data_IF_657746346063
#
_entry.id   IF_657746346063
#
_cell.length_a   1.000
_cell.length_b   1.000
_cell.length_c   1.000
_cell.angle_alpha   90.00
_cell.angle_beta   90.00
_cell.angle_gamma   90.00
#
_symmetry.space_group_name_H-M   'P 1'
#
loop_
_entity.id
_entity.type
_entity.pdbx_description
1 polymer ?
#
# COMPACT_ATOMS: atom_id res chain seq x y z
N UNK A 1 -3.70 -7.84 23.12
CA UNK A 1 -4.81 -7.52 22.23
C UNK A 1 -5.26 -6.02 22.10
N UNK A 2 -5.52 -5.16 22.81
CA UNK A 2 -5.50 -3.92 22.95
C UNK A 2 -4.90 -2.98 22.11
N UNK A 3 -4.06 -3.04 22.26
CA UNK A 3 -2.52 -2.11 22.13
C UNK A 3 -1.94 -2.42 20.48
N UNK A 4 -2.74 -3.45 20.12
CA UNK A 4 -2.38 -3.76 18.54
C UNK A 4 -2.78 -3.12 18.01
N UNK A 5 -4.83 -3.22 18.46
CA UNK A 5 -5.65 -2.35 17.85
C UNK A 5 -5.59 -1.08 17.51
N UNK A 6 -4.99 -0.47 18.62
CA UNK A 6 -4.40 1.29 18.52
C UNK A 6 -3.47 1.12 17.31
N UNK A 7 -2.29 0.45 17.39
CA UNK A 7 -1.40 0.90 16.54
C UNK A 7 -1.86 0.76 15.23
N UNK A 8 -2.21 -0.51 14.77
CA UNK A 8 -3.06 -0.51 13.52
C UNK A 8 -3.99 0.86 13.12
N UNK A 9 -4.95 1.44 13.99
CA UNK A 9 -5.74 1.96 13.80
C UNK A 9 -4.83 3.84 13.91
N UNK A 10 -4.17 3.64 14.93
CA UNK A 10 -3.00 5.01 15.03
C UNK A 10 -2.03 4.65 13.60
N UNK A 11 -1.36 4.03 12.65
CA UNK A 11 -1.14 3.96 11.75
C UNK A 11 -1.49 4.01 10.46
N UNK A 12 -2.72 3.49 10.49
CA UNK A 12 -4.14 4.15 9.33
C UNK A 12 -3.95 5.32 9.57
N UNK A 13 -4.46 5.88 10.59
CA UNK A 13 -4.92 7.37 10.50
C UNK A 13 -4.05 7.99 10.40
N UNK A 14 -2.49 7.84 11.31
CA UNK A 14 -1.49 8.55 10.87
C UNK A 14 -1.25 8.39 9.28
N UNK A 15 -1.26 7.49 8.60
CA UNK A 15 -1.04 7.22 7.25
C UNK A 15 -2.14 8.13 6.19
N UNK A 16 -4.01 8.42 6.95
CA UNK A 16 -4.44 9.22 6.20
C UNK A 16 -4.50 10.40 6.61
N UNK A 17 -3.77 10.44 7.93
CA UNK A 17 -3.74 12.00 8.09
C UNK A 17 -2.22 12.89 7.10
N UNK A 18 -1.89 12.07 6.44
CA UNK A 18 -0.14 12.12 6.22
C UNK A 18 -0.90 12.41 4.73
N UNK A 19 -1.69 11.91 4.34
CA UNK A 19 -2.31 11.70 3.21
C UNK A 19 -3.28 13.19 2.81
N UNK A 20 -4.28 13.43 3.74
CA UNK A 20 -4.54 14.97 3.81
C UNK A 20 -3.98 15.97 4.17
N UNK A 21 -2.71 15.89 4.82
CA UNK A 21 -2.16 17.01 5.20
C UNK A 21 -0.89 17.05 3.90
N UNK A 22 -0.69 16.36 3.29
CA UNK A 22 0.08 16.03 1.99
C UNK A 22 -1.02 16.07 0.86
N UNK A 23 -2.06 16.39 0.72
CA UNK A 23 -3.11 16.49 0.15
C UNK A 23 -3.53 18.48 -0.24
N UNK A 24 -3.38 18.27 1.18
CA UNK A 24 -4.01 19.83 1.47
C UNK A 24 -3.09 20.69 0.90
N UNK A 25 -1.85 20.30 1.73
CA UNK A 25 -0.40 21.19 1.23
C UNK A 25 -0.14 21.36 -0.27
N UNK A 26 -0.66 20.20 -1.32
CA UNK A 26 -0.26 20.29 -2.56
C UNK A 26 -1.88 21.12 -3.16
N UNK A 27 -2.82 21.81 -2.14
CA UNK A 27 -3.60 22.16 -2.42
C UNK A 27 -3.71 23.54 -2.51
N UNK A 28 -3.02 24.17 -0.95
CA UNK A 28 -2.66 25.11 -0.48
C UNK A 28 -1.72 26.05 -0.85
N UNK A 29 -0.60 24.80 -1.70
CA UNK A 29 0.80 25.32 -1.74
C UNK A 29 0.67 26.29 -2.85
N UNK A 30 1.12 27.67 -2.50
CA UNK A 30 0.99 29.19 -3.31
C UNK A 30 1.99 28.95 -4.37
N UNK A 31 1.75 28.72 -5.57
CA UNK A 31 1.65 29.48 -6.51
C UNK A 31 3.11 29.87 -6.69
N UNK A 32 4.31 29.97 -6.42
CA UNK A 32 5.24 30.58 -6.45
C UNK A 32 5.14 31.54 -7.29
N UNK A 33 4.81 32.18 -7.45
CA UNK A 33 4.48 33.71 -8.55
C UNK A 33 5.98 34.26 -8.36
N UNK A 34 6.70 33.98 -9.81
CA UNK A 34 7.97 34.85 -9.43
C UNK A 34 7.51 36.20 -10.53
N UNK A 35 7.50 37.52 -9.83
CA UNK A 35 7.91 38.43 -10.40
C UNK A 35 6.86 39.29 -11.31
N UNK A 36 6.94 40.69 -11.28
CA UNK A 36 6.13 41.53 -11.29
C UNK A 36 6.02 41.64 -13.13
N UNK A 37 4.89 42.78 -13.43
CA UNK A 37 3.93 42.10 -14.61
C UNK A 37 4.94 42.92 -15.72
N UNK A 38 6.37 42.86 -15.91
CA UNK A 38 7.15 44.00 -17.02
C UNK A 38 8.15 43.26 -17.29
N UNK A 39 7.38 42.16 -18.10
CA UNK A 39 8.21 41.47 -19.36
C UNK A 39 7.51 40.27 -19.78
N UNK A 40 6.25 39.92 -20.88
CA UNK A 40 6.27 38.98 -21.53
C UNK A 40 7.14 39.58 -22.92
N UNK A 41 8.20 38.45 -22.98
CA UNK A 41 8.93 38.13 -23.93
C UNK A 41 9.39 36.92 -24.12
N UNK A 42 9.03 36.43 -25.17
CA UNK A 42 8.61 35.05 -25.63
C UNK A 42 9.10 34.08 -25.01
N UNK A 43 8.73 32.91 -24.22
CA UNK A 43 9.55 31.85 -23.58
C UNK A 43 10.28 31.43 -24.33
N UNK A 44 11.45 31.37 -24.01
CA UNK A 44 12.44 30.76 -25.16
C UNK A 44 12.34 29.04 -25.34
N UNK A 45 12.47 28.54 -27.07
CA UNK A 45 12.60 26.88 -26.38
C UNK A 45 13.27 26.44 -25.36
N UNK A 46 14.45 27.02 -24.67
CA UNK A 46 15.14 26.75 -23.74
C UNK A 46 14.74 26.75 -22.23
N UNK A 47 13.71 27.33 -22.17
CA UNK A 47 13.14 27.61 -20.90
C UNK A 47 11.73 26.64 -20.60
N UNK A 48 11.08 26.52 -21.90
CA UNK A 48 10.68 25.10 -21.86
C UNK A 48 11.00 23.96 -21.88
N UNK A 49 12.26 23.82 -21.97
CA UNK A 49 13.02 22.66 -22.50
C UNK A 49 13.47 22.25 -20.89
N UNK A 50 13.89 22.93 -20.36
CA UNK A 50 14.24 23.25 -18.71
C UNK A 50 13.40 23.11 -17.83
N UNK A 51 11.91 23.60 -18.04
CA UNK A 51 10.85 23.03 -17.19
C UNK A 51 10.64 21.94 -17.29
N UNK A 52 10.51 21.21 -18.56
CA UNK A 52 10.18 19.95 -18.74
C UNK A 52 10.57 18.84 -18.46
N UNK A 53 12.17 19.16 -18.38
CA UNK A 53 13.77 18.55 -17.64
C UNK A 53 13.58 18.43 -16.13
N UNK A 54 12.82 19.51 -15.79
CA UNK A 54 12.59 19.93 -13.85
C UNK A 54 11.24 18.62 -13.86
N UNK A 55 10.31 19.24 -14.40
CA UNK A 55 8.91 18.15 -14.24
C UNK A 55 9.21 16.86 -13.96
N UNK A 56 10.21 16.35 -14.95
CA UNK A 56 10.12 15.22 -15.44
C UNK A 56 11.61 14.74 -13.89
N UNK A 57 12.48 15.36 -13.56
CA UNK A 57 12.89 15.41 -12.10
C UNK A 57 11.84 14.70 -11.24
N UNK A 58 10.99 15.93 -11.00
CA UNK A 58 10.19 15.89 -9.99
C UNK A 58 9.45 14.39 -10.06
N UNK A 59 8.74 14.13 -11.04
CA UNK A 59 7.81 13.16 -11.33
C UNK A 59 8.51 12.26 -10.73
N UNK A 60 9.67 11.60 -11.17
CA UNK A 60 10.89 10.24 -11.16
C UNK A 60 10.62 10.03 -9.52
N UNK A 61 10.87 11.66 -8.32
CA UNK A 61 11.05 11.51 -7.40
C UNK A 61 9.56 11.28 -6.62
N UNK A 62 8.75 11.55 -7.20
CA UNK A 62 7.67 11.69 -6.58
C UNK A 62 6.91 9.85 -6.51
N UNK A 63 7.52 9.58 -8.13
CA UNK A 63 7.00 7.92 -8.06
C UNK A 63 7.58 7.17 -7.14
N UNK A 64 9.36 7.67 -6.84
CA UNK A 64 9.77 6.98 -6.25
C UNK A 64 9.38 6.24 -4.55
N UNK A 65 8.83 7.90 -4.10
CA UNK A 65 8.63 7.98 -2.62
C UNK A 65 6.90 6.99 -2.56
N UNK A 66 6.49 7.36 -3.47
CA UNK A 66 4.90 6.53 -3.61
C UNK A 66 5.44 5.21 -3.69
N UNK A 67 6.31 4.75 -4.35
CA UNK A 67 6.35 3.28 -4.20
C UNK A 67 7.44 2.76 -3.10
N UNK A 68 7.73 3.66 -2.35
CA UNK A 68 8.24 2.92 -1.01
C UNK A 68 7.33 3.32 0.18
N UNK A 69 6.40 4.45 -0.12
CA UNK A 69 4.63 4.08 0.52
C UNK A 69 4.33 2.79 0.91
N UNK A 70 3.86 2.38 -0.79
CA UNK A 70 3.39 1.54 -0.42
C UNK A 70 4.51 0.07 -0.18
N UNK A 71 5.73 0.03 -0.52
CA UNK A 71 6.18 -0.79 0.18
C UNK A 71 6.27 -1.06 1.73
N UNK A 72 5.96 0.10 2.67
CA UNK A 72 5.73 0.31 4.23
C UNK A 72 4.08 -0.31 4.19
N UNK A 73 3.23 0.03 3.26
CA UNK A 73 2.11 -0.27 3.81
C UNK A 73 2.25 -2.24 3.68
N UNK A 74 2.60 -2.55 2.41
CA UNK A 74 2.71 -3.51 2.26
C UNK A 74 3.58 -4.93 3.58
N UNK A 75 4.78 -4.55 3.86
CA UNK A 75 5.03 -4.57 4.76
C UNK A 75 4.28 -4.48 6.00
N UNK A 76 3.35 -3.78 6.76
CA UNK A 76 2.64 -3.48 7.43
C UNK A 76 1.04 -4.66 7.66
N UNK A 77 0.62 -4.97 5.79
CA UNK A 77 0.23 -6.21 5.82
C UNK A 77 0.53 -7.15 6.28
N UNK A 78 1.30 -7.48 5.47
CA UNK A 78 2.22 -9.11 5.93
C UNK A 78 1.76 -8.68 7.61
N UNK A 79 2.69 -7.99 8.71
CA UNK A 79 2.95 -7.91 9.84
C UNK A 79 1.38 -8.41 10.14
N UNK A 80 0.53 -7.78 9.84
CA UNK A 80 -0.90 -7.25 10.45
C UNK A 80 -1.73 -9.90 10.29
N UNK A 81 -1.33 -9.93 9.36
CA UNK A 81 -1.64 -11.00 8.45
C UNK A 81 -0.86 -12.25 9.47
N UNK A 82 0.41 -12.26 9.69
CA UNK A 82 1.07 -12.92 10.41
C UNK A 82 1.35 -13.17 11.93
N UNK A 83 0.39 -11.79 12.67
CA UNK A 83 0.12 -12.01 13.97
C UNK A 83 -1.19 -11.90 14.11
N UNK A 84 -2.23 -12.40 12.86
CA UNK A 84 -3.62 -12.94 13.26
C UNK A 84 -3.37 -14.54 12.98
N UNK A 85 -2.79 -14.79 11.89
CA UNK A 85 -2.17 -16.33 12.46
C UNK A 85 -1.45 -16.70 13.29
N UNK A 86 -0.42 -16.04 13.97
CA UNK A 86 -0.13 -16.27 15.40
C UNK A 86 -0.68 -16.58 16.33
N UNK A 87 -1.96 -15.66 16.00
CA UNK A 87 -2.89 -15.79 17.06
C UNK A 87 -3.87 -16.96 17.58
N UNK A 88 -4.61 -17.52 15.96
CA UNK A 88 -5.19 -18.75 15.83
C UNK A 88 -4.16 -19.77 16.17
N UNK A 89 -2.68 -19.77 15.56
CA UNK A 89 -2.49 -20.88 15.87
C UNK A 89 -2.01 -21.11 17.22
N UNK A 90 -2.10 -20.07 18.17
CA UNK A 90 -1.54 -20.42 19.65
C UNK A 90 -2.93 -20.23 20.24
N UNK A 91 -4.18 -20.24 20.10
CA UNK A 91 -5.14 -21.07 20.94
C UNK A 91 -5.38 -22.20 20.88
N UNK A 92 -5.36 -23.24 22.37
CA UNK A 92 -5.47 -24.13 22.64
C UNK A 92 -6.84 -24.45 21.87
N UNK A 93 -7.55 -24.46 20.51
CA UNK A 93 -8.85 -24.44 20.45
C UNK A 93 -8.84 -26.15 19.40
N UNK A 94 -9.95 -26.71 19.35
CA UNK A 94 -9.60 -28.21 18.63
C UNK A 94 -9.00 -27.23 17.37
N UNK A 95 -9.15 -28.68 16.16
CA UNK A 95 -8.60 -27.99 14.80
C UNK A 95 -10.01 -27.77 13.99
N UNK A 96 -10.71 -28.38 14.07
CA UNK A 96 -12.37 -27.60 13.59
C UNK A 96 -12.58 -26.10 13.85
N UNK A 97 -12.30 -25.61 15.35
CA UNK A 97 -12.66 -24.13 15.45
C UNK A 97 -11.45 -23.29 15.11
N UNK A 98 -9.94 -23.62 15.01
CA UNK A 98 -9.05 -23.23 14.32
C UNK A 98 -9.34 -23.17 12.64
N UNK A 99 -10.22 -23.71 12.23
CA UNK A 99 -10.09 -23.85 10.86
C UNK A 99 -11.30 -22.33 10.54
N UNK A 100 -12.28 -22.35 11.28
CA UNK A 100 -13.46 -21.32 11.39
C UNK A 100 -13.03 -20.23 11.71
N UNK A 101 -11.69 -19.78 12.14
CA UNK A 101 -11.23 -18.71 13.09
C UNK A 101 -10.06 -18.63 12.13
N UNK A 102 -9.48 -19.34 10.81
CA UNK A 102 -8.50 -18.82 9.83
C UNK A 102 -9.60 -18.49 8.82
N UNK A 103 -10.53 -18.91 8.34
CA UNK A 103 -11.68 -18.61 7.74
C UNK A 103 -12.05 -17.18 7.66
N UNK A 104 -12.25 -16.62 9.18
CA UNK A 104 -12.63 -15.55 9.96
C UNK A 104 -11.25 -14.22 8.99
N UNK A 105 -10.30 -14.82 9.21
CA UNK A 105 -9.15 -13.79 8.99
C UNK A 105 -8.21 -14.34 7.57
N UNK A 106 -9.15 -15.29 6.26
CA UNK A 106 -8.61 -15.07 5.32
C UNK A 106 -8.35 -13.84 4.80
N UNK A 107 -9.10 -12.96 4.63
CA UNK A 107 -9.35 -11.24 4.19
C UNK A 107 -7.70 -10.42 4.80
N UNK A 108 -7.46 -10.99 5.49
CA UNK A 108 -6.08 -10.48 5.70
C UNK A 108 -4.60 -10.82 5.05
N UNK A 109 -5.10 -12.43 4.39
CA UNK A 109 -3.66 -12.23 3.39
C UNK A 109 -4.07 -11.98 2.36
N UNK A 110 -5.11 -11.28 2.09
CA UNK A 110 -5.26 -10.69 0.12
C UNK A 110 -5.27 -8.75 0.98
N UNK A 111 -5.32 -8.86 2.34
CA UNK A 111 -5.16 -6.98 2.17
C UNK A 111 -4.02 -6.53 1.60
N UNK A 112 -2.49 -7.04 0.96
CA UNK A 112 -1.50 -6.49 0.70
C UNK A 112 -2.35 -5.93 -1.14
N UNK A 113 -3.19 -7.32 -1.71
CA UNK A 113 -3.56 -7.01 -3.08
C UNK A 113 -4.59 -5.87 -2.88
N UNK A 114 -5.42 -5.29 -1.69
CA UNK A 114 -6.60 -4.64 -1.67
C UNK A 114 -5.62 -2.98 -1.69
N UNK A 115 -4.52 -2.83 -0.96
CA UNK A 115 -3.71 -2.07 -1.37
C UNK A 115 -3.57 -1.44 -2.04
N UNK A 116 -2.26 -2.96 -2.59
CA UNK A 116 -1.97 -2.39 -4.03
C UNK A 116 -2.91 -2.21 -5.31
N UNK A 117 -4.24 -2.10 -5.60
CA UNK A 117 -5.20 -1.78 -6.14
C UNK A 117 -5.72 -0.05 -5.53
N UNK A 118 -6.00 0.04 -4.35
CA UNK A 118 -5.93 1.40 -4.14
C UNK A 118 -4.67 2.05 -4.56
N UNK A 119 -3.95 1.31 -4.49
CA UNK A 119 -2.49 2.26 -4.88
C UNK A 119 -2.72 2.65 -6.55
N UNK A 120 -3.06 1.97 -7.03
CA UNK A 120 -3.29 2.14 -8.76
C UNK A 120 -4.15 3.15 -8.89
N UNK A 121 -5.35 2.91 -8.21
CA UNK A 121 -6.76 4.13 -8.28
C UNK A 121 -6.24 5.38 -7.97
N UNK A 122 -5.47 5.47 -6.74
CA UNK A 122 -4.84 6.99 -7.09
C UNK A 122 -3.48 7.56 -7.56
N UNK A 123 -2.85 6.30 -8.18
CA UNK A 123 -1.78 6.59 -9.02
C UNK A 123 -3.00 6.81 -10.46
N UNK A 124 -3.44 6.67 -10.65
CA UNK A 124 -4.22 7.54 -11.93
C UNK A 124 -5.40 8.80 -12.11
N UNK A 125 -5.44 9.67 -10.85
CA UNK A 125 -5.34 10.60 -10.19
C UNK A 125 -3.77 11.50 -10.47
N UNK A 126 -2.81 10.83 -10.14
CA UNK A 126 -1.43 11.47 -10.44
C UNK A 126 -1.30 11.27 -11.75
N UNK A 127 -1.50 10.21 -12.23
CA UNK A 127 -0.97 10.56 -14.27
C UNK A 127 -1.68 11.95 -14.84
N UNK A 128 -2.58 12.74 -14.37
CA UNK A 128 -2.82 13.82 -15.39
C UNK A 128 -1.90 15.15 -14.74
N UNK A 129 -1.15 14.74 -13.88
CA UNK A 129 0.27 15.83 -13.64
C UNK A 129 1.33 15.49 -13.67
N UNK A 130 1.71 14.08 -13.45
CA UNK A 130 2.75 13.40 -13.74
C UNK A 130 2.46 11.90 -14.93
N UNK A 131 2.25 11.84 -16.24
CA UNK A 131 1.84 10.87 -16.54
C UNK A 131 3.22 9.26 -16.23
N UNK A 132 4.18 9.99 -16.58
CA UNK A 132 5.21 8.84 -16.46
C UNK A 132 5.11 8.00 -14.71
N UNK A 133 5.04 8.98 -13.65
CA UNK A 133 5.69 8.84 -12.67
C UNK A 133 4.02 8.09 -12.07
N UNK A 134 2.69 8.52 -12.21
CA UNK A 134 1.22 7.81 -12.05
C UNK A 134 1.59 6.22 -12.88
N UNK A 135 1.60 6.15 -14.30
CA UNK A 135 2.44 5.13 -14.84
C UNK A 135 2.70 3.90 -13.91
N UNK A 136 4.37 4.23 -13.61
CA UNK A 136 5.08 3.76 -12.97
C UNK A 136 4.59 3.10 -11.83
N UNK A 137 4.36 4.09 -11.11
CA UNK A 137 3.71 3.99 -9.82
C UNK A 137 2.74 3.20 -9.30
N UNK A 138 1.32 3.07 -10.73
CA UNK A 138 0.17 2.07 -10.82
C UNK A 138 0.79 0.53 -10.61
N UNK A 139 1.59 0.58 -11.88
CA UNK A 139 2.35 -1.11 -12.10
C UNK A 139 2.86 -1.52 -10.79
N UNK A 140 3.68 -0.95 -10.12
CA UNK A 140 4.60 -1.26 -8.69
C UNK A 140 3.32 -1.75 -7.46
N UNK A 141 2.41 -0.52 -7.38
CA UNK A 141 1.94 -1.11 -6.24
C UNK A 141 1.10 -2.36 -6.70
N UNK A 142 0.53 -2.37 -7.42
CA UNK A 142 -0.46 -3.95 -7.90
C UNK A 142 0.43 -4.58 -8.04
N UNK A 143 1.85 -5.18 -8.86
CA UNK A 143 2.88 -5.87 -8.49
C UNK A 143 3.33 -6.36 -7.47
N UNK A 144 3.31 -5.40 -6.61
CA UNK A 144 4.18 -5.56 -5.16
C UNK A 144 2.92 -6.30 -4.44
N UNK A 145 1.26 -5.77 -4.58
CA UNK A 145 -0.13 -6.12 -3.37
C UNK A 145 -0.04 -7.83 -4.13
N UNK A 146 0.23 -8.32 -5.46
CA UNK A 146 -0.03 -9.40 -6.15
C UNK A 146 1.06 -10.12 -5.35
N UNK A 147 2.03 -10.02 -5.58
CA UNK A 147 3.58 -10.68 -5.00
C UNK A 147 3.17 -10.89 -3.80
N UNK A 148 2.73 -10.19 -2.84
CA UNK A 148 3.12 -10.13 -0.98
C UNK A 148 1.98 -11.16 -0.66
N UNK A 149 0.54 -10.79 -1.40
CA UNK A 149 -0.46 -11.75 -0.72
C UNK A 149 -0.18 -13.06 -1.45
N UNK A 150 0.35 -13.42 -2.49
CA UNK A 150 0.83 -14.81 -2.72
C UNK A 150 1.27 -15.31 -2.37
N UNK A 151 2.36 -14.83 -1.69
CA UNK A 151 3.80 -15.16 -0.37
C UNK A 151 2.41 -15.65 0.32
N UNK A 152 1.70 -14.88 1.21
CA UNK A 152 1.08 -14.64 2.42
C UNK A 152 0.11 -16.35 2.31
N UNK A 153 -0.67 -15.85 0.96
CA UNK A 153 -1.55 -17.11 0.48
C UNK A 153 -0.84 -18.55 0.03
N UNK A 154 0.52 -18.70 0.20
CA UNK A 154 0.79 -19.75 -0.34
C UNK A 154 1.81 -20.33 0.56
N UNK A 155 2.29 -19.57 0.81
CA UNK A 155 3.14 -19.77 2.57
C UNK A 155 2.93 -19.77 3.35
N UNK A 156 1.85 -19.29 4.27
CA UNK A 156 1.05 -19.19 5.65
C UNK A 156 -0.21 -19.68 5.68
N UNK A 157 -1.13 -19.45 4.72
CA UNK A 157 -2.74 -19.56 4.96
C UNK A 157 -2.72 -21.36 4.48
N UNK A 158 -2.62 -21.37 3.08
CA UNK A 158 -2.60 -23.14 2.66
C UNK A 158 -2.12 -23.79 3.58
N UNK A 159 -0.63 -24.06 3.76
CA UNK A 159 0.03 -25.24 4.71
C UNK A 159 -0.55 -25.21 6.09
N UNK A 160 -1.09 -23.83 6.38
CA UNK A 160 -1.49 -24.50 8.10
C UNK A 160 -3.04 -24.62 7.94
N UNK A 161 -3.82 -24.64 6.87
CA UNK A 161 -4.66 -25.08 6.79
C UNK A 161 -5.24 -26.59 6.21
N UNK A 162 -4.07 -26.98 5.44
CA UNK A 162 -3.64 -28.30 5.03
C UNK A 162 -3.37 -29.13 6.17
N UNK A 163 -2.67 -28.68 7.49
CA UNK A 163 -2.18 -29.22 8.80
C UNK A 163 -3.42 -29.07 9.58
N UNK A 164 -4.43 -28.36 9.51
CA UNK A 164 -5.78 -28.36 10.37
C UNK A 164 -6.54 -29.44 9.98
N UNK A 165 -6.17 -29.46 8.23
CA UNK A 165 -7.68 -30.60 8.07
C UNK A 165 -6.80 -31.80 8.61
N UNK A 166 -5.91 -32.04 8.19
CA UNK A 166 -5.48 -33.22 8.38
C UNK A 166 -5.58 -33.67 9.79
N UNK A 167 -5.48 -32.82 11.05
CA UNK A 167 -5.79 -33.01 12.32
C UNK A 167 -7.06 -33.14 12.33
N UNK A 168 -8.20 -32.93 11.42
CA UNK A 168 -9.66 -33.36 11.97
C UNK A 168 -10.04 -34.78 11.19
N UNK A 169 -8.99 -34.76 10.30
CA UNK A 169 -9.72 -36.15 9.54
C UNK A 169 -8.63 -37.89 10.39
N UNK A 170 -7.53 -37.45 11.00
CA UNK A 170 -7.12 -38.67 11.69
C UNK A 170 -8.21 -38.81 12.70
N UNK A 171 -9.29 -40.14 12.58
CA UNK A 171 -9.95 -40.79 13.89
C UNK A 171 -9.12 -40.49 15.38
N UNK A 172 -9.62 -40.18 16.29
CA UNK A 172 -8.83 -40.79 17.39
C UNK A 172 -9.37 -41.88 17.80
N UNK A 173 -8.32 -42.42 17.81
CA UNK A 173 -8.37 -43.94 18.57
C UNK A 173 -7.95 -44.14 19.84
#
# INVERSE_FOLDING_TARGET
MKFLRGFFISLGVLSLAAIIVFGVSLLFSPSGAPGTPEETGAISPEMVAQAQEMAARIGRRLAWVMVLASAVMQIGAWIAAGLKLHAVRKTGHPATKKLQLLEAIDIYFDLPLYFGLLGSVGSFILVTFFPDAGLMFAYASTAMGIIVSVILRLGYHTPFKQELLQSVDVPVS
#
